data_IF_142076597257
#
_entry.id   IF_142076597257
#
_cell.length_a   1.000
_cell.length_b   1.000
_cell.length_c   1.000
_cell.angle_alpha   90.00
_cell.angle_beta   90.00
_cell.angle_gamma   90.00
#
_symmetry.space_group_name_H-M   'P 1'
#
loop_
_entity.id
_entity.type
_entity.pdbx_description
1 polymer ?
#
# COMPACT_ATOMS: atom_id res chain seq x y z
N UNK A 1 -6.13 -6.06 20.51
CA UNK A 1 -5.66 -5.78 18.77
C UNK A 1 -5.14 -4.59 19.01
N UNK A 2 -3.92 -4.47 17.75
CA UNK A 2 -3.32 -2.81 17.49
C UNK A 2 -4.06 -2.06 17.03
N UNK A 3 -4.80 -0.75 17.37
CA UNK A 3 -6.02 0.12 17.25
C UNK A 3 -4.69 0.80 15.79
N UNK A 4 -3.41 1.00 15.39
CA UNK A 4 -3.00 1.47 14.65
C UNK A 4 -3.28 0.36 13.32
N UNK A 5 -3.12 -1.14 13.79
CA UNK A 5 -3.14 -1.53 12.41
C UNK A 5 -4.26 -1.97 12.30
N UNK A 6 -5.81 -1.88 12.94
CA UNK A 6 -6.62 -1.59 12.59
C UNK A 6 -7.49 -0.28 11.48
N UNK A 7 -6.77 0.52 12.36
CA UNK A 7 -7.05 1.85 11.40
C UNK A 7 -6.20 2.05 10.39
N UNK A 8 -5.04 1.79 10.01
CA UNK A 8 -4.13 1.10 8.50
C UNK A 8 -5.18 0.19 7.82
N UNK A 9 -4.96 -0.91 7.98
CA UNK A 9 -5.74 -1.94 7.72
C UNK A 9 -7.15 -0.97 6.96
N UNK A 10 -7.96 -0.50 7.39
CA UNK A 10 -9.64 -0.41 7.54
C UNK A 10 -9.43 0.58 6.27
N UNK A 11 -8.43 1.45 6.53
CA UNK A 11 -7.77 3.10 5.50
C UNK A 11 -7.43 2.76 4.33
N UNK A 12 -6.60 1.30 4.44
CA UNK A 12 -6.27 1.09 2.83
C UNK A 12 -7.21 0.06 2.00
N UNK A 13 -7.86 -0.66 2.93
CA UNK A 13 -9.02 -1.63 2.13
C UNK A 13 -9.81 0.30 1.33
N UNK A 14 -10.59 0.48 2.01
CA UNK A 14 -11.07 2.31 1.69
C UNK A 14 -10.33 2.67 0.27
N UNK A 15 -9.22 3.11 0.83
CA UNK A 15 -8.84 3.56 0.22
C UNK A 15 -8.04 2.85 -1.22
N UNK A 16 -7.82 2.16 -1.23
CA UNK A 16 -6.81 0.94 -2.46
C UNK A 16 -8.01 -0.01 -3.15
N UNK A 17 -8.39 -0.96 -2.31
CA UNK A 17 -9.25 -1.53 -2.46
C UNK A 17 -10.69 -1.45 -2.89
N UNK A 18 -11.50 -0.43 -2.35
CA UNK A 18 -12.16 -0.14 -2.97
C UNK A 18 -12.81 0.95 -3.57
N UNK A 19 -11.67 1.40 -3.98
CA UNK A 19 -11.05 2.68 -4.61
C UNK A 19 -11.44 1.84 -6.43
N UNK A 20 -12.94 1.88 -6.76
CA UNK A 20 -12.76 1.35 -8.62
C UNK A 20 -12.41 2.44 -9.43
N UNK A 21 -11.67 1.97 -10.41
CA UNK A 21 -11.21 3.17 -11.60
C UNK A 21 -12.38 4.20 -12.11
N UNK A 22 -13.70 3.80 -11.89
CA UNK A 22 -14.64 4.33 -12.12
C UNK A 22 -14.74 5.86 -11.38
N UNK A 23 -14.98 5.39 -9.45
CA UNK A 23 -14.74 6.38 -8.38
C UNK A 23 -13.37 7.10 -8.53
N UNK A 24 -12.52 6.39 -8.81
CA UNK A 24 -10.91 7.54 -9.31
C UNK A 24 -11.37 8.40 -10.38
N UNK A 25 -11.51 8.21 -11.58
CA UNK A 25 -12.35 8.83 -12.61
C UNK A 25 -13.48 10.17 -12.20
N UNK A 26 -14.12 9.93 -11.25
CA UNK A 26 -15.43 10.71 -10.32
C UNK A 26 -14.57 11.80 -9.66
N UNK A 27 -13.84 11.38 -8.63
CA UNK A 27 -13.40 11.68 -7.61
C UNK A 27 -12.43 13.14 -8.10
N UNK A 28 -11.99 12.68 -8.87
CA UNK A 28 -10.88 13.61 -9.96
C UNK A 28 -12.02 14.85 -10.75
N UNK A 29 -12.74 14.42 -11.66
CA UNK A 29 -13.84 15.48 -12.06
C UNK A 29 -14.97 16.27 -11.22
N UNK A 30 -15.48 15.75 -10.27
CA UNK A 30 -16.37 16.23 -9.27
C UNK A 30 -16.03 16.18 -7.85
N UNK A 31 -16.58 17.47 -6.64
CA UNK A 31 -16.70 17.37 -5.12
C UNK A 31 -17.27 16.02 -4.95
N UNK A 32 -18.41 15.68 -5.74
CA UNK A 32 -19.56 15.12 -5.18
C UNK A 32 -18.39 13.20 -4.95
N UNK A 33 -17.81 13.10 -6.16
CA UNK A 33 -16.86 11.93 -5.90
C UNK A 33 -15.72 11.88 -4.95
N UNK A 34 -15.29 13.08 -4.52
CA UNK A 34 -14.57 12.95 -3.26
C UNK A 34 -15.53 12.80 -1.79
N UNK A 35 -16.20 13.58 -2.17
CA UNK A 35 -17.24 12.97 -0.73
C UNK A 35 -18.05 11.14 -0.82
N UNK A 36 -18.00 11.03 -2.00
CA UNK A 36 -18.42 9.71 -2.13
C UNK A 36 -17.37 8.48 -1.64
N UNK A 37 -15.96 8.99 -1.97
CA UNK A 37 -14.43 8.40 -1.52
C UNK A 37 -14.38 8.19 -0.01
N UNK A 38 -14.33 9.55 0.36
CA UNK A 38 -14.18 9.70 1.93
C UNK A 38 -15.44 9.54 2.63
N UNK A 39 -17.04 8.76 2.51
CA UNK A 39 -17.82 8.46 3.09
C UNK A 39 -16.71 7.09 2.69
N UNK A 40 -16.41 5.95 1.66
CA UNK A 40 -15.98 4.75 1.74
C UNK A 40 -14.99 4.54 2.47
N UNK A 41 -14.08 5.36 2.86
CA UNK A 41 -12.73 5.20 2.76
C UNK A 41 -13.34 5.36 4.77
N UNK A 42 -14.23 6.04 5.17
CA UNK A 42 -14.54 6.46 6.72
C UNK A 42 -15.24 5.29 7.32
N UNK A 43 -16.19 4.94 6.12
CA UNK A 43 -17.14 3.67 6.45
C UNK A 43 -16.02 2.23 6.35
N UNK A 44 -15.48 2.52 5.60
CA UNK A 44 -14.17 1.27 5.80
C UNK A 44 -13.50 1.22 7.02
N UNK A 45 -12.72 2.25 7.23
CA UNK A 45 -12.16 2.41 8.67
C UNK A 45 -13.10 2.49 10.27
N UNK A 46 -14.04 2.64 10.18
CA UNK A 46 -15.38 2.80 10.72
C UNK A 46 -15.55 1.58 11.21
N UNK A 47 -15.46 0.15 9.81
CA UNK A 47 -16.33 -1.18 10.31
C UNK A 47 -14.43 -2.17 11.13
N UNK A 48 -13.35 -1.65 10.89
CA UNK A 48 -12.23 -2.09 11.83
C UNK A 48 -11.88 -1.07 12.84
N UNK A 49 -12.66 -0.34 13.42
CA UNK A 49 -12.22 0.55 14.16
C UNK A 49 -13.75 0.54 15.31
N UNK A 50 -14.61 -0.69 14.78
CA UNK A 50 -15.77 -0.64 15.97
C UNK A 50 -15.79 -0.81 16.94
N UNK A 51 -15.82 -0.15 17.86
CA UNK A 51 -16.13 -0.83 19.28
C UNK A 51 -14.56 -0.20 19.88
N UNK A 52 -13.28 -0.15 19.57
CA UNK A 52 -12.05 -0.21 19.65
C UNK A 52 -11.79 1.25 20.28
N UNK A 53 -12.11 2.32 20.80
CA UNK A 53 -12.14 3.47 21.57
C UNK A 53 -13.54 3.79 21.67
N UNK A 54 -13.62 4.52 23.20
CA UNK A 54 -14.67 4.97 23.72
C UNK A 54 -14.50 6.40 22.42
N UNK A 55 -16.04 6.23 22.26
CA UNK A 55 -16.28 7.82 21.30
C UNK A 55 -15.85 7.42 19.93
N UNK A 56 -15.57 6.35 19.54
CA UNK A 56 -15.26 5.96 17.74
C UNK A 56 -15.66 6.84 17.31
N UNK A 57 -17.18 6.75 17.16
CA UNK A 57 -17.67 7.18 16.18
C UNK A 57 -17.82 8.74 16.26
N UNK A 58 -17.60 9.53 17.33
CA UNK A 58 -17.10 11.04 16.99
C UNK A 58 -16.07 11.36 15.93
N UNK A 59 -15.08 10.30 16.49
CA UNK A 59 -13.53 10.66 15.25
C UNK A 59 -14.07 10.04 13.94
N UNK A 60 -15.28 9.56 13.21
CA UNK A 60 -15.21 9.84 12.48
C UNK A 60 -15.87 10.52 11.39
N UNK A 61 -16.07 11.81 11.95
CA UNK A 61 -16.42 13.18 11.54
C UNK A 61 -14.93 13.87 11.54
N UNK A 62 -13.83 14.27 12.05
CA UNK A 62 -12.60 14.52 11.45
C UNK A 62 -12.03 13.44 10.77
N UNK A 63 -12.11 12.40 10.41
CA UNK A 63 -11.25 11.59 10.00
C UNK A 63 -11.72 11.48 8.70
N UNK A 64 -13.31 11.79 8.30
CA UNK A 64 -13.95 11.94 7.08
C UNK A 64 -13.33 13.33 6.09
N UNK A 65 -13.73 14.29 7.06
CA UNK A 65 -12.93 15.45 6.85
C UNK A 65 -11.40 15.69 6.38
N UNK A 66 -10.61 15.18 7.02
CA UNK A 66 -9.22 15.07 6.58
C UNK A 66 -8.85 14.03 5.16
N UNK A 67 -9.87 13.33 5.56
CA UNK A 67 -9.80 12.04 4.06
C UNK A 67 -10.06 12.95 3.19
N UNK A 68 -10.78 13.83 2.98
CA UNK A 68 -11.83 14.88 2.32
C UNK A 68 -10.74 16.03 1.59
N UNK A 69 -10.37 16.36 2.78
CA UNK A 69 -9.20 17.52 2.07
C UNK A 69 -7.86 17.03 1.46
N UNK A 70 -7.68 15.97 2.34
CA UNK A 70 -5.86 15.47 1.53
C UNK A 70 -6.36 14.99 0.29
N UNK A 71 -7.23 14.32 -0.30
CA UNK A 71 -7.97 13.69 -1.23
C UNK A 71 -8.10 14.85 -2.81
N UNK A 72 -9.10 16.12 -2.11
CA UNK A 72 -8.99 17.32 -2.49
C UNK A 72 -7.64 18.25 -2.69
N UNK A 73 -7.06 18.20 -1.90
CA UNK A 73 -5.18 19.22 -1.65
C UNK A 73 -4.72 18.17 -3.55
N UNK A 74 -4.67 16.99 -3.03
CA UNK A 74 -3.96 15.88 -3.87
C UNK A 74 -4.41 16.56 -5.60
N UNK A 75 -5.95 16.64 -5.67
CA UNK A 75 -6.41 17.19 -6.57
C UNK A 75 -5.95 18.26 -7.30
N UNK A 76 -6.21 19.06 -6.76
CA UNK A 76 -5.75 20.61 -7.18
C UNK A 76 -4.70 20.60 -7.28
N UNK A 77 -3.03 19.73 -6.75
CA UNK A 77 -2.14 19.57 -6.98
C UNK A 77 -1.44 19.32 -8.25
N UNK A 78 -2.42 18.35 -8.84
CA UNK A 78 -2.41 17.38 -9.54
C UNK A 78 -2.52 18.63 -11.09
N UNK A 79 -4.02 19.31 -10.71
CA UNK A 79 -4.23 20.15 -11.87
C UNK A 79 -3.14 20.87 -11.74
N UNK A 80 -2.28 21.21 -10.76
CA UNK A 80 -1.70 22.75 -11.21
C UNK A 80 -0.11 22.38 -11.27
N UNK A 81 0.19 20.91 -11.10
CA UNK A 81 1.57 20.66 -11.63
C UNK A 81 1.44 19.19 -12.22
N UNK A 82 1.06 19.13 -13.29
CA UNK A 82 1.05 17.52 -13.91
C UNK A 82 2.03 16.84 -13.64
N UNK A 83 3.56 17.27 -13.82
CA UNK A 83 4.43 16.76 -13.97
C UNK A 83 5.06 15.86 -12.26
N UNK A 84 4.36 16.23 -11.70
CA UNK A 84 4.39 16.33 -10.30
C UNK A 84 3.45 14.99 -9.57
N UNK A 85 3.14 14.34 -10.45
CA UNK A 85 2.36 13.44 -10.00
C UNK A 85 2.62 12.17 -8.42
N UNK A 86 4.07 11.60 -9.05
CA UNK A 86 4.26 10.81 -8.09
C UNK A 86 5.06 11.47 -6.58
N UNK A 87 5.48 12.59 -6.38
CA UNK A 87 5.72 13.25 -5.47
C UNK A 87 4.28 14.03 -4.30
N UNK A 88 3.26 14.00 -5.41
CA UNK A 88 2.41 14.14 -5.19
C UNK A 88 1.18 12.95 -4.31
N UNK A 89 1.69 11.89 -5.11
CA UNK A 89 0.98 10.70 -4.47
C UNK A 89 2.04 10.80 -3.07
N UNK A 90 3.32 10.43 -3.01
CA UNK A 90 3.53 10.58 -1.89
C UNK A 90 3.53 11.42 -0.35
N UNK A 91 3.57 12.68 -0.85
CA UNK A 91 2.86 13.52 0.16
C UNK A 91 1.23 12.82 0.47
N UNK A 92 0.51 13.10 -0.37
CA UNK A 92 -0.38 12.47 -0.36
C UNK A 92 -0.71 10.99 0.96
N UNK A 93 0.13 9.99 0.74
CA UNK A 93 0.23 8.96 1.99
C UNK A 93 1.24 9.23 3.02
N UNK A 94 1.66 10.49 2.92
CA UNK A 94 2.46 10.74 3.93
C UNK A 94 1.51 11.65 4.80
N UNK A 95 0.73 12.12 4.67
CA UNK A 95 -0.43 13.09 5.30
C UNK A 95 -1.73 12.23 5.95
N UNK A 96 -1.95 11.13 5.34
CA UNK A 96 -3.10 10.18 5.56
C UNK A 96 -1.75 9.15 6.78
N UNK A 97 -0.68 9.00 6.71
CA UNK A 97 -0.27 7.84 7.91
C UNK A 97 0.12 9.22 8.55
N UNK A 98 0.54 10.61 8.68
CA UNK A 98 0.31 11.59 10.05
C UNK A 98 -1.02 11.23 10.61
N UNK A 99 -2.02 11.58 9.94
CA UNK A 99 -3.28 11.76 10.53
C UNK A 99 -3.88 10.24 11.12
N UNK A 100 -3.51 9.40 10.70
CA UNK A 100 -3.35 8.04 11.44
C UNK A 100 -2.99 8.01 12.38
N UNK A 101 -1.94 8.31 12.81
CA UNK A 101 -0.95 8.15 13.87
C UNK A 101 -1.29 9.46 14.83
N UNK A 102 -1.52 10.62 14.38
CA UNK A 102 -2.63 11.82 15.35
C UNK A 102 -4.08 11.13 15.75
N UNK A 103 -4.48 10.36 15.12
CA UNK A 103 -6.13 9.76 15.37
C UNK A 103 -5.47 8.78 16.52
N UNK A 104 -4.54 7.99 16.27
CA UNK A 104 -4.11 6.82 17.16
C UNK A 104 -3.98 7.37 18.75
N UNK A 105 -2.63 8.71 18.70
CA UNK A 105 -2.51 9.41 19.91
C UNK A 105 -3.58 9.84 20.37
N UNK A 106 -4.51 10.58 19.41
CA UNK A 106 -5.42 11.65 20.27
C UNK A 106 -6.55 10.60 21.16
N UNK A 107 -7.08 9.70 20.05
CA UNK A 107 -8.01 8.49 20.79
C UNK A 107 -7.63 7.90 21.75
N UNK A 108 -6.08 7.76 22.12
CA UNK A 108 -5.36 7.16 23.45
C UNK A 108 -4.87 8.13 24.54
N UNK A 109 -6.18 9.04 24.78
CA UNK A 109 -6.51 10.02 25.60
C UNK A 109 -4.63 11.05 25.61
N UNK A 110 -3.70 11.27 24.67
CA UNK A 110 -2.84 11.57 24.31
C UNK A 110 -1.68 11.23 24.82
N UNK A 111 -2.01 10.47 24.61
CA UNK A 111 -0.69 8.77 25.22
C UNK A 111 -0.26 8.15 23.95
N UNK A 112 1.21 7.89 23.78
CA UNK A 112 1.64 6.69 22.46
C UNK A 112 1.12 5.52 23.38
N UNK A 113 0.46 4.68 22.56
CA UNK A 113 0.19 3.22 23.10
C UNK A 113 0.78 1.96 22.92
N UNK A 114 1.97 2.12 22.34
CA UNK A 114 3.23 1.60 21.92
C UNK A 114 4.23 1.95 22.43
N UNK A 115 4.80 1.36 23.69
CA UNK A 115 6.25 0.99 24.34
C UNK A 115 7.98 1.16 23.10
N UNK A 116 7.24 0.71 21.96
CA UNK A 116 8.66 0.50 20.88
C UNK A 116 7.88 0.29 19.65
N UNK A 117 9.00 1.05 18.58
CA UNK A 117 8.60 0.89 17.45
C UNK A 117 7.81 -0.20 16.77
N UNK A 118 8.65 -1.75 17.28
CA UNK A 118 8.50 -2.68 16.79
C UNK A 118 7.05 -3.31 17.78
N UNK A 119 6.49 -3.10 18.18
CA UNK A 119 4.99 -2.80 19.20
C UNK A 119 4.43 -2.05 18.40
N UNK A 120 4.34 -1.10 17.92
CA UNK A 120 3.53 -0.11 16.82
C UNK A 120 3.52 -0.63 15.43
N UNK A 121 4.70 -1.31 14.60
CA UNK A 121 4.11 -1.85 13.72
C UNK A 121 3.61 -3.53 13.64
N UNK A 122 4.12 -4.61 14.79
CA UNK A 122 3.63 -5.32 14.55
C UNK A 122 2.63 -5.73 15.87
N UNK A 123 2.22 -4.69 16.39
CA UNK A 123 0.58 -4.91 17.59
C UNK A 123 1.28 -5.37 18.95
N UNK A 124 0.91 -5.03 20.09
CA UNK A 124 1.01 -5.72 21.23
C UNK A 124 0.61 -7.24 21.82
N UNK A 125 -0.54 -7.53 20.93
CA UNK A 125 -0.66 -9.09 20.93
C UNK A 125 -0.46 -10.07 19.60
N UNK A 126 0.17 -10.83 20.05
CA UNK A 126 1.02 -11.54 19.18
C UNK A 126 0.09 -12.49 18.35
N UNK A 127 -1.14 -12.92 18.01
CA UNK A 127 -1.28 -14.04 17.26
C UNK A 127 -2.58 -12.88 16.23
N UNK A 128 -3.52 -12.81 17.08
CA UNK A 128 -4.34 -11.57 16.39
C UNK A 128 -3.87 -10.20 15.53
N UNK A 129 -2.59 -9.60 15.84
CA UNK A 129 -2.30 -8.45 15.11
C UNK A 129 -0.82 -8.96 14.31
N UNK A 130 -0.48 -10.79 14.33
CA UNK A 130 -0.09 -11.41 13.40
C UNK A 130 -0.39 -11.60 11.69
N UNK A 131 -1.70 -12.03 12.18
CA UNK A 131 -2.44 -12.09 11.09
C UNK A 131 -3.19 -10.64 10.18
N UNK A 132 -3.23 -9.81 11.47
CA UNK A 132 -3.90 -8.40 10.50
C UNK A 132 -2.74 -7.67 9.86
N UNK A 133 -1.73 -7.89 10.16
CA UNK A 133 -0.15 -7.38 9.71
C UNK A 133 0.38 -7.99 8.10
N UNK A 134 0.33 -9.70 8.10
CA UNK A 134 0.06 -10.13 7.27
C UNK A 134 -0.84 -9.52 5.75
N UNK A 135 -2.10 -9.32 6.45
CA UNK A 135 -3.58 -8.94 5.47
C UNK A 135 -2.99 -7.72 5.15
N UNK A 136 -2.17 -6.64 6.22
CA UNK A 136 -1.98 -5.39 5.53
C UNK A 136 -1.02 -5.26 4.68
N UNK A 137 0.10 -6.09 5.15
CA UNK A 137 1.43 -6.18 3.96
C UNK A 137 0.79 -6.59 2.68
N UNK A 138 0.02 -7.84 2.72
CA UNK A 138 -0.85 -8.47 1.24
C UNK A 138 -1.55 -7.21 0.50
N UNK A 139 -2.21 -6.50 1.30
CA UNK A 139 -3.04 -5.41 0.46
C UNK A 139 -1.86 -4.23 -0.19
N UNK A 140 -0.64 -3.80 0.59
CA UNK A 140 0.29 -3.10 -0.08
C UNK A 140 0.76 -4.15 -1.03
N UNK A 141 1.19 -4.91 -1.14
CA UNK A 141 1.39 -5.49 -1.87
C UNK A 141 1.20 -5.77 -3.29
N UNK A 142 -0.30 -5.95 -3.10
CA UNK A 142 -1.53 -6.51 -3.98
C UNK A 142 -1.68 -5.15 -4.76
N UNK A 143 -2.12 -3.76 -3.87
CA UNK A 143 -2.61 -2.50 -4.58
C UNK A 143 -1.85 -1.44 -4.82
N UNK A 144 -0.64 -1.51 -3.77
CA UNK A 144 0.06 -0.17 -3.57
C UNK A 144 1.44 -0.23 -4.55
N UNK A 145 2.02 -1.44 -4.05
CA UNK A 145 3.32 -1.75 -5.33
C UNK A 145 3.28 -2.10 -7.13
N UNK A 146 2.35 -2.04 -7.22
CA UNK A 146 1.78 -1.80 -8.40
C UNK A 146 1.89 -0.39 -9.17
N UNK A 147 1.43 0.74 -8.36
CA UNK A 147 1.33 1.92 -8.45
C UNK A 147 2.84 2.79 -8.43
N UNK A 148 3.72 2.15 -7.42
CA UNK A 148 5.05 2.69 -7.53
C UNK A 148 5.96 1.92 -8.50
N UNK A 149 5.78 0.53 -8.97
CA UNK A 149 5.66 -0.14 -10.42
C UNK A 149 6.06 1.42 -12.02
N UNK A 150 4.49 1.20 -11.75
CA UNK A 150 4.10 2.45 -12.62
C UNK A 150 4.86 3.77 -12.75
N UNK A 151 4.65 4.07 -11.37
CA UNK A 151 5.54 5.38 -11.57
C UNK A 151 7.12 5.15 -11.78
N UNK A 152 7.87 4.49 -11.09
CA UNK A 152 9.06 4.00 -11.49
C UNK A 152 9.69 4.23 -12.81
N UNK A 153 8.67 3.04 -13.73
CA UNK A 153 8.31 2.88 -15.40
C UNK A 153 8.33 4.22 -15.84
N UNK A 154 7.29 4.99 -15.41
CA UNK A 154 7.25 6.17 -15.91
C UNK A 154 8.00 7.49 -15.63
N UNK A 155 8.69 7.43 -14.51
CA UNK A 155 10.04 8.54 -14.76
C UNK A 155 11.63 7.97 -15.58
N UNK A 156 11.90 6.09 -15.66
CA UNK A 156 13.12 5.31 -16.02
C UNK A 156 12.58 5.77 -17.89
N UNK A 157 10.99 5.60 -18.15
CA UNK A 157 10.83 6.39 -19.66
C UNK A 157 11.22 7.97 -20.25
N UNK A 158 10.86 8.51 -18.91
CA UNK A 158 10.75 9.83 -19.24
C UNK A 158 12.33 10.47 -19.15
N UNK A 159 13.05 9.62 -18.41
CA UNK A 159 14.31 10.13 -18.64
C UNK A 159 15.41 9.23 -19.75
N UNK A 160 14.60 8.32 -20.36
CA UNK A 160 14.59 7.12 -21.35
C UNK A 160 14.88 8.19 -22.88
N UNK A 161 13.40 9.32 -23.06
CA UNK A 161 13.10 9.92 -23.89
C UNK A 161 12.68 11.33 -23.90
N UNK A 162 12.95 12.37 -25.02
CA UNK A 162 12.11 13.32 -25.52
C UNK A 162 10.45 12.66 -25.99
N UNK A 163 9.60 11.88 -25.63
CA UNK A 163 9.14 10.91 -26.47
C UNK A 163 7.90 11.03 -25.15
N UNK A 164 6.68 11.39 -25.93
CA UNK A 164 5.48 11.27 -25.28
C UNK A 164 5.24 9.81 -24.89
N UNK A 165 5.29 9.57 -23.68
CA UNK A 165 4.93 8.15 -23.50
C UNK A 165 3.70 8.51 -23.01
N UNK A 166 2.11 8.26 -23.84
CA UNK A 166 1.04 8.42 -23.64
C UNK A 166 0.74 7.63 -22.78
N UNK A 167 0.12 7.63 -21.54
CA UNK A 167 -0.36 7.02 -20.13
C UNK A 167 0.09 5.59 -20.31
N UNK A 168 1.31 5.24 -20.42
CA UNK A 168 2.13 3.91 -20.27
C UNK A 168 1.22 2.85 -19.86
N UNK A 169 0.45 1.83 -20.41
CA UNK A 169 -0.81 1.56 -20.27
C UNK A 169 -0.71 1.06 -18.73
N UNK A 170 -1.73 1.13 -18.02
CA UNK A 170 -1.67 0.63 -16.47
C UNK A 170 -1.64 -0.84 -16.66
N UNK A 171 -0.42 -1.77 -15.97
CA UNK A 171 0.01 -2.75 -16.90
C UNK A 171 -1.51 -3.34 -17.19
N UNK A 172 -1.45 -4.27 -17.96
CA UNK A 172 -2.67 -5.27 -18.43
C UNK A 172 -2.68 -5.88 -16.97
N UNK A 173 -4.39 -5.98 -16.80
CA UNK A 173 -5.10 -7.20 -16.26
C UNK A 173 -4.13 -8.33 -15.43
N UNK A 174 -3.70 -9.09 -16.77
CA UNK A 174 -2.59 -10.03 -16.92
C UNK A 174 -1.57 -9.08 -16.11
N UNK A 175 -0.60 -8.50 -16.41
CA UNK A 175 0.35 -8.07 -15.74
C UNK A 175 0.42 -7.96 -14.24
N UNK A 176 -1.27 -7.30 -14.08
CA UNK A 176 -1.04 -6.85 -12.49
C UNK A 176 -1.24 -7.98 -11.45
N UNK A 177 -2.09 -9.14 -12.56
CA UNK A 177 -3.01 -10.50 -11.54
C UNK A 177 -1.27 -11.18 -11.55
N UNK A 178 -0.41 -11.66 -12.23
CA UNK A 178 1.00 -11.83 -12.55
C UNK A 178 1.87 -11.57 -11.08
N UNK A 179 2.49 -9.83 -11.36
CA UNK A 179 2.74 -9.12 -10.15
C UNK A 179 1.63 -9.24 -8.90
N UNK A 180 0.94 -9.38 -8.97
CA UNK A 180 0.22 -9.45 -7.51
C UNK A 180 0.17 -11.19 -7.16
N UNK A 181 0.20 -11.87 -7.41
CA UNK A 181 0.47 -13.33 -7.49
C UNK A 181 2.16 -13.62 -7.01
N UNK A 182 3.11 -12.92 -7.81
CA UNK A 182 4.15 -13.18 -7.08
C UNK A 182 4.55 -12.52 -5.51
N UNK A 183 4.11 -11.22 -5.48
CA UNK A 183 4.17 -10.59 -4.35
C UNK A 183 3.62 -11.07 -3.12
N UNK A 184 2.55 -11.74 -3.42
CA UNK A 184 1.66 -12.50 -2.91
C UNK A 184 2.24 -13.88 -2.15
N UNK A 185 2.97 -14.69 -3.04
CA UNK A 185 3.81 -15.38 -2.55
C UNK A 185 4.96 -15.15 -2.09
N UNK A 186 5.78 -14.17 -2.13
CA UNK A 186 6.97 -13.42 -1.83
C UNK A 186 6.46 -13.54 -0.15
N UNK A 187 5.26 -12.79 0.20
CA UNK A 187 4.68 -12.74 1.73
C UNK A 187 4.59 -13.91 1.92
N UNK A 188 3.64 -15.00 1.72
CA UNK A 188 3.41 -16.64 2.28
C UNK A 188 4.65 -16.65 2.61
N UNK A 189 5.91 -17.18 2.27
CA UNK A 189 6.99 -17.44 1.90
C UNK A 189 7.57 -17.08 3.19
N UNK A 190 7.34 -15.84 3.10
CA UNK A 190 8.39 -15.17 4.33
C UNK A 190 7.59 -15.47 5.94
N UNK A 191 6.32 -15.19 5.87
CA UNK A 191 5.22 -15.47 7.18
C UNK A 191 5.12 -16.81 7.46
N UNK A 192 5.42 -17.80 6.49
CA UNK A 192 5.54 -19.15 7.00
C UNK A 192 6.84 -19.69 7.35
N UNK A 193 7.72 -18.74 6.91
CA UNK A 193 9.21 -18.84 6.98
C UNK A 193 9.86 -18.38 7.94
N UNK A 194 8.85 -17.28 8.61
CA UNK A 194 9.92 -16.01 9.77
C UNK A 194 10.22 -16.58 10.67
N UNK A 195 10.84 -16.38 11.76
CA UNK A 195 11.25 -16.85 13.37
C UNK A 195 10.86 -17.40 13.91
N UNK A 196 9.20 -18.15 13.50
CA UNK A 196 8.18 -18.53 14.11
C UNK A 196 7.78 -19.78 13.40
N UNK A 197 8.51 -19.94 12.09
CA UNK A 197 7.90 -20.94 10.84
C UNK A 197 9.02 -21.76 10.56
N UNK A 198 9.26 -22.35 9.71
CA UNK A 198 10.07 -23.65 8.62
C UNK A 198 11.72 -23.69 8.53
N UNK A 199 11.62 -21.90 8.95
CA UNK A 199 12.79 -21.52 9.07
C UNK A 199 13.33 -20.88 7.83
N UNK A 200 14.94 -20.15 7.75
CA UNK A 200 15.41 -20.01 6.40
C UNK A 200 14.75 -20.46 4.99
N UNK A 201 14.72 -21.92 4.85
CA UNK A 201 15.28 -21.84 3.45
C UNK A 201 13.69 -21.41 2.94
N UNK A 202 12.65 -21.27 3.41
CA UNK A 202 11.38 -20.89 2.44
C UNK A 202 11.86 -18.66 2.57
N UNK A 203 12.72 -18.27 2.82
CA UNK A 203 13.04 -16.98 3.00
C UNK A 203 13.69 -16.80 1.60
N UNK A 204 14.91 -18.27 1.92
CA UNK A 204 15.48 -18.03 0.53
C UNK A 204 15.14 -18.09 -0.95
N UNK A 205 13.64 -19.12 -0.86
CA UNK A 205 13.03 -19.18 -1.73
C UNK A 205 12.00 -18.07 -2.45
N UNK A 206 12.25 -17.30 -1.77
CA UNK A 206 10.83 -16.37 -2.16
C UNK A 206 11.62 -15.43 -3.54
N UNK A 207 12.88 -15.24 -3.69
CA UNK A 207 13.36 -14.65 -5.16
C UNK A 207 12.83 -15.31 -6.35
N UNK A 208 12.32 -16.69 -6.04
CA UNK A 208 12.29 -17.66 -7.56
C UNK A 208 10.26 -17.30 -7.57
N UNK A 209 9.98 -16.41 -6.58
CA UNK A 209 8.77 -16.41 -6.77
C UNK A 209 8.13 -15.62 -8.21
N UNK A 210 9.43 -14.43 -8.57
CA UNK A 210 9.43 -13.76 -9.92
C UNK A 210 9.57 -14.52 -11.21
N UNK A 211 9.75 -15.64 -10.82
CA UNK A 211 10.03 -16.87 -12.45
C UNK A 211 9.27 -16.56 -13.20
N UNK A 212 7.81 -16.85 -12.46
CA UNK A 212 6.93 -17.33 -13.31
C UNK A 212 6.27 -16.05 -14.10
N UNK A 213 6.15 -14.89 -13.93
CA UNK A 213 5.98 -13.43 -14.21
C UNK A 213 7.60 -13.06 -15.62
N UNK A 214 8.29 -13.61 -14.96
CA UNK A 214 9.66 -13.12 -16.34
C UNK A 214 9.59 -14.09 -17.38
N UNK A 215 9.00 -15.69 -16.91
CA UNK A 215 8.86 -16.56 -18.07
C UNK A 215 7.62 -16.11 -19.21
N UNK A 216 6.68 -15.75 -18.22
CA UNK A 216 5.12 -15.70 -19.07
C UNK A 216 5.27 -13.99 -19.82
N UNK A 217 6.54 -13.14 -19.75
CA UNK A 217 6.76 -11.97 -20.28
C UNK A 217 7.82 -11.88 -20.98
N UNK A 218 8.66 -13.51 -21.34
CA UNK A 218 9.69 -13.31 -22.16
C UNK A 218 9.26 -12.76 -23.68
N UNK A 219 8.25 -12.51 -24.26
CA UNK A 219 8.36 -12.49 -25.84
C UNK A 219 8.29 -10.90 -25.48
N UNK A 220 8.16 -9.96 -24.29
CA UNK A 220 8.38 -8.66 -24.82
C UNK A 220 10.25 -7.97 -24.67
N UNK A 221 10.59 -9.05 -24.34
CA UNK A 221 12.39 -8.78 -24.97
C UNK A 221 13.00 -8.70 -26.23
N UNK A 222 11.85 -8.89 -26.96
CA UNK A 222 12.56 -8.58 -28.26
C UNK A 222 12.54 -6.95 -28.26
N UNK A 223 11.62 -6.58 -27.86
CA UNK A 223 11.78 -4.97 -28.01
C UNK A 223 12.37 -4.48 -26.40
N UNK A 224 13.35 -3.43 -26.73
CA UNK A 224 14.33 -3.04 -26.05
C UNK A 224 13.75 -2.31 -24.98
N UNK A 225 12.83 -1.51 -25.40
CA UNK A 225 12.00 -0.43 -24.44
C UNK A 225 11.07 -1.03 -24.16
N UNK A 226 10.08 -1.94 -24.52
CA UNK A 226 9.08 -2.90 -23.54
C UNK A 226 10.22 -4.05 -22.69
N UNK A 227 11.51 -4.23 -22.56
CA UNK A 227 12.01 -5.14 -21.97
C UNK A 227 12.86 -4.08 -20.71
N UNK A 228 13.37 -2.68 -21.12
CA UNK A 228 13.46 -1.81 -20.06
C UNK A 228 12.21 -1.77 -19.12
N UNK A 229 10.97 -1.43 -19.63
CA UNK A 229 10.13 -0.96 -18.74
C UNK A 229 9.63 -2.34 -17.92
N UNK A 230 9.53 -3.49 -18.61
CA UNK A 230 9.42 -4.49 -18.13
C UNK A 230 10.17 -4.93 -16.81
N UNK A 231 11.40 -4.89 -16.81
CA UNK A 231 12.89 -4.80 -15.70
C UNK A 231 13.00 -3.76 -14.89
N UNK A 232 11.88 -2.79 -15.27
CA UNK A 232 12.01 -1.41 -14.16
C UNK A 232 10.77 -1.98 -13.11
N UNK A 233 9.96 -2.25 -13.63
CA UNK A 233 8.95 -3.20 -12.50
C UNK A 233 9.25 -3.88 -11.82
N UNK A 234 9.70 -5.11 -12.51
CA UNK A 234 10.42 -6.18 -11.96
C UNK A 234 11.23 -5.81 -10.67
N UNK A 235 12.07 -4.88 -11.14
CA UNK A 235 13.52 -4.45 -9.74
C UNK A 235 12.62 -3.49 -8.95
N UNK A 236 11.29 -2.80 -9.08
CA UNK A 236 10.83 -1.96 -8.28
C UNK A 236 10.32 -2.78 -7.44
N UNK A 237 9.36 -4.15 -7.87
CA UNK A 237 8.45 -5.41 -7.42
C UNK A 237 9.31 -5.77 -6.60
N UNK A 238 10.70 -6.40 -6.47
CA UNK A 238 12.12 -6.92 -5.78
C UNK A 238 12.28 -5.61 -4.70
N UNK A 239 12.72 -4.82 -5.26
CA UNK A 239 12.91 -3.57 -3.57
C UNK A 239 11.63 -3.60 -2.91
N UNK A 240 10.35 -3.32 -3.28
CA UNK A 240 9.45 -3.07 -2.60
C UNK A 240 9.30 -4.41 -1.37
N UNK A 241 9.36 -5.54 -2.43
CA UNK A 241 9.17 -6.79 -2.01
C UNK A 241 10.16 -7.20 -0.36
N UNK A 242 11.74 -7.11 -0.76
CA UNK A 242 12.39 -6.77 0.60
C UNK A 242 11.81 -6.13 1.27
N UNK A 243 11.27 -4.91 1.09
CA UNK A 243 11.33 -3.79 1.95
C UNK A 243 10.02 -4.11 2.86
N UNK A 244 9.26 -5.10 2.09
CA UNK A 244 8.09 -5.32 3.19
C UNK A 244 8.33 -6.41 4.07
N UNK A 245 9.11 -7.44 3.59
CA UNK A 245 10.08 -8.59 3.94
C UNK A 245 10.65 -8.33 5.26
N UNK A 246 11.78 -7.07 4.75
CA UNK A 246 12.30 -6.56 6.14
C UNK A 246 11.76 -6.26 7.26
N UNK A 247 10.54 -5.10 6.91
CA UNK A 247 10.02 -5.01 8.11
C UNK A 247 8.80 -6.07 8.29
N UNK A 248 8.34 -6.95 7.81
CA UNK A 248 7.52 -7.79 7.92
C UNK A 248 8.56 -8.95 9.79
N UNK A 249 9.44 -9.32 8.92
CA UNK A 249 10.28 -9.87 9.98
C UNK A 249 10.43 -9.19 11.26
N UNK A 250 10.80 -7.69 11.08
CA UNK A 250 10.89 -7.32 12.75
C UNK A 250 9.97 -7.42 12.99
N UNK A 251 8.75 -7.33 12.52
CA UNK A 251 7.41 -6.62 13.59
C UNK A 251 7.25 -8.41 14.09
N UNK A 252 7.58 -9.45 13.28
CA UNK A 252 7.18 -10.83 13.94
C UNK A 252 8.15 -11.22 15.08
N UNK A 253 9.68 -10.79 14.32
CA UNK A 253 10.68 -11.53 16.04
C UNK A 253 10.44 -10.30 17.05
N UNK A 254 9.80 -9.07 17.07
CA UNK A 254 8.89 -8.51 18.14
C UNK A 254 7.91 -8.84 18.88
N UNK A 255 7.32 -9.80 18.04
CA UNK A 255 6.13 -10.43 18.85
C UNK A 255 6.49 -11.71 19.34
N UNK A 256 7.62 -12.29 19.10
CA UNK A 256 7.72 -13.28 19.66
C UNK A 256 8.74 -13.55 21.06
N UNK A 257 9.01 -12.45 21.63
CA UNK A 257 10.01 -11.69 22.70
C UNK A 257 8.34 -11.01 23.72
#
# INVERSE_FOLDING_TARGET
>A
MSILLRFLFGHLVGDFALQTIDLVRFKVRSWQGLLLHAAIVTGSTALFLWETLPTWGLWLIPLFALHFLFDWGKVALARRFPQRHFSAFLLDQALHLGATVLFVFLGSGGRWPYTTLAEAIGGPSPQADRNLLFLLFALVAFFVAPLLEANAVYKLARLSANGTVANGPAASLQDRLWGGGERLLVLALLYLGGPLGYGLPTVWASPLSFLPRILAHRHLWKDPRQAQDFWGKVATSILTMLLLGVLLWLALAALAH
#
